data_IF_127293078299
#
_entry.id   IF_127293078299
#
_cell.length_a   1.000
_cell.length_b   1.000
_cell.length_c   1.000
_cell.angle_alpha   90.00
_cell.angle_beta   90.00
_cell.angle_gamma   90.00
#
_symmetry.space_group_name_H-M   'P 1'
#
loop_
_entity.id
_entity.type
_entity.pdbx_description
1 polymer ?
#
# COMPACT_ATOMS: atom_id res chain seq x y z
N UNK A 1 -18.81 27.07 17.37
CA UNK A 1 -18.93 25.63 16.53
C UNK A 1 -17.98 24.32 17.26
N UNK A 2 -19.41 23.49 16.80
CA UNK A 2 -18.40 21.89 17.71
C UNK A 2 -17.27 21.22 17.02
N UNK A 3 -16.82 20.77 17.51
CA UNK A 3 -15.48 19.74 16.85
C UNK A 3 -16.45 18.43 16.05
N UNK A 4 -15.78 18.40 15.03
CA UNK A 4 -16.46 16.69 14.39
C UNK A 4 -15.48 15.80 15.20
N UNK A 5 -15.89 14.93 15.42
CA UNK A 5 -15.79 13.60 15.88
C UNK A 5 -15.79 12.53 15.39
N UNK A 6 -15.39 11.63 14.31
CA UNK A 6 -15.74 10.17 13.64
C UNK A 6 -15.51 9.18 14.65
N UNK A 7 -17.08 8.54 14.86
CA UNK A 7 -17.05 7.25 15.04
C UNK A 7 -16.08 6.26 15.05
N UNK A 8 -15.80 6.30 13.51
CA UNK A 8 -14.65 4.92 13.14
C UNK A 8 -13.44 5.34 13.04
N UNK A 9 -13.28 6.63 13.53
CA UNK A 9 -11.96 7.14 13.54
C UNK A 9 -10.59 6.16 13.85
N UNK A 10 -10.69 5.56 15.20
CA UNK A 10 -9.93 4.50 15.79
C UNK A 10 -10.03 2.97 14.86
N UNK A 11 -10.81 2.77 14.10
CA UNK A 11 -10.66 1.79 13.43
C UNK A 11 -9.85 2.01 11.63
N UNK A 12 -9.94 2.81 11.06
CA UNK A 12 -9.19 3.59 10.29
C UNK A 12 -7.75 3.79 10.75
N UNK A 13 -7.55 4.43 12.25
CA UNK A 13 -6.31 4.56 12.22
C UNK A 13 -5.22 2.77 12.46
N UNK A 14 -6.57 1.91 12.90
CA UNK A 14 -5.67 0.53 12.87
C UNK A 14 -5.50 0.06 11.74
N UNK A 15 -6.53 0.14 11.05
CA UNK A 15 -6.85 -0.31 9.25
C UNK A 15 -5.71 0.06 8.67
N UNK A 16 -4.98 1.36 8.72
CA UNK A 16 -4.14 1.86 8.45
C UNK A 16 -2.76 1.40 8.60
N UNK A 17 -2.31 1.56 9.96
CA UNK A 17 -1.33 0.59 10.32
C UNK A 17 -1.35 -0.45 10.10
N UNK A 18 -2.62 -1.49 9.98
CA UNK A 18 -2.24 -2.57 9.26
C UNK A 18 -1.69 -2.93 7.62
N UNK A 19 -1.91 -1.97 6.88
CA UNK A 19 -1.58 -1.72 5.52
C UNK A 19 -0.25 -1.24 5.29
N UNK A 20 0.23 -0.32 6.32
CA UNK A 20 1.94 -0.23 6.57
C UNK A 20 1.97 -1.27 6.80
N UNK A 21 2.07 -2.13 7.68
CA UNK A 21 3.10 -3.33 8.12
C UNK A 21 2.57 -4.28 6.90
N UNK A 22 1.47 -4.83 6.38
CA UNK A 22 1.53 -5.08 5.04
C UNK A 22 2.28 -4.73 3.88
N UNK A 23 2.47 -3.45 3.81
CA UNK A 23 3.10 -2.85 2.54
C UNK A 23 4.86 -3.36 3.14
N UNK A 24 5.16 -2.76 4.14
CA UNK A 24 6.40 -3.39 4.65
C UNK A 24 6.75 -4.48 4.41
N UNK A 25 6.04 -5.97 4.82
CA UNK A 25 5.86 -7.17 4.50
C UNK A 25 6.26 -7.86 2.95
N UNK A 26 4.94 -6.62 2.09
CA UNK A 26 5.49 -7.35 0.48
C UNK A 26 6.75 -6.69 0.00
N UNK A 27 7.29 -5.50 0.51
CA UNK A 27 8.50 -4.76 -0.10
C UNK A 27 9.34 -5.98 0.66
N UNK A 28 9.82 -6.05 2.03
CA UNK A 28 10.93 -7.33 2.33
C UNK A 28 10.99 -8.87 1.79
N UNK A 29 9.52 -9.37 0.72
CA UNK A 29 9.77 -10.16 -0.02
C UNK A 29 9.82 -9.69 -1.56
N UNK A 30 9.43 -8.81 -1.95
CA UNK A 30 10.03 -8.03 -3.03
C UNK A 30 11.50 -8.14 -3.37
N UNK A 31 12.20 -7.74 -2.42
CA UNK A 31 13.65 -7.53 -2.00
C UNK A 31 14.16 -9.11 -2.32
N UNK A 32 13.64 -10.19 -1.34
CA UNK A 32 14.00 -11.04 -1.25
C UNK A 32 14.33 -11.90 -2.69
N UNK A 33 13.15 -11.63 -3.54
CA UNK A 33 12.48 -12.06 -5.18
C UNK A 33 13.70 -12.06 -5.85
N UNK A 34 13.73 -10.49 -6.04
CA UNK A 34 14.88 -9.55 -6.56
C UNK A 34 16.49 -10.50 -6.21
N UNK A 35 16.94 -10.31 -5.12
CA UNK A 35 18.30 -11.33 -5.21
C UNK A 35 17.94 -12.63 -5.04
N UNK A 36 16.96 -13.32 -5.18
CA UNK A 36 16.93 -15.01 -5.85
C UNK A 36 16.70 -15.10 -7.07
N UNK A 37 16.00 -13.94 -7.69
CA UNK A 37 16.71 -13.90 -9.25
C UNK A 37 17.67 -13.98 -9.86
N UNK A 38 18.14 -12.48 -8.66
CA UNK A 38 19.68 -12.26 -9.09
C UNK A 38 21.40 -13.69 -8.92
N UNK A 39 20.53 -14.38 -7.89
CA UNK A 39 21.59 -15.22 -7.66
C UNK A 39 21.04 -16.28 -8.78
N UNK A 40 20.00 -16.88 -9.37
CA UNK A 40 19.40 -17.82 -10.17
C UNK A 40 20.18 -17.09 -11.69
N UNK A 41 20.24 -15.98 -12.24
CA UNK A 41 21.04 -15.43 -13.17
C UNK A 41 22.50 -15.82 -13.18
N UNK A 42 22.88 -15.35 -12.26
CA UNK A 42 24.68 -15.40 -11.69
C UNK A 42 24.70 -16.49 -12.32
N UNK A 43 24.18 -17.69 -11.46
CA UNK A 43 24.89 -18.88 -11.80
C UNK A 43 24.65 -19.85 -13.14
N UNK A 44 23.45 -19.02 -13.70
CA UNK A 44 23.00 -19.53 -15.30
C UNK A 44 24.53 -18.92 -15.61
N UNK A 45 24.70 -17.50 -15.70
CA UNK A 45 25.66 -16.91 -15.95
C UNK A 45 27.09 -17.62 -16.16
N UNK A 46 27.24 -18.30 -15.05
CA UNK A 46 28.12 -19.14 -14.88
C UNK A 46 28.57 -20.20 -15.99
N UNK A 47 27.35 -20.83 -15.54
CA UNK A 47 27.43 -22.22 -16.60
C UNK A 47 27.94 -21.62 -17.92
N UNK A 48 27.54 -20.56 -18.03
CA UNK A 48 27.19 -20.18 -20.18
C UNK A 48 28.48 -19.86 -20.14
N UNK A 49 29.32 -18.93 -19.69
CA UNK A 49 30.29 -18.75 -19.27
C UNK A 49 31.72 -20.01 -19.62
N UNK A 50 31.10 -21.08 -18.55
CA UNK A 50 32.19 -22.01 -18.43
C UNK A 50 32.03 -22.85 -20.13
N UNK A 51 30.84 -23.10 -20.32
CA UNK A 51 30.95 -23.48 -21.70
C UNK A 51 31.28 -22.81 -23.06
N UNK A 52 31.29 -21.58 -23.01
CA UNK A 52 32.21 -20.72 -23.84
C UNK A 52 33.55 -21.01 -24.07
N UNK A 53 33.84 -20.82 -22.09
CA UNK A 53 35.41 -20.80 -22.59
C UNK A 53 35.68 -21.95 -23.25
N UNK A 54 34.84 -23.74 -22.84
CA UNK A 54 35.67 -24.88 -23.46
C UNK A 54 35.91 -25.36 -25.03
N UNK A 55 34.64 -23.85 -25.00
CA UNK A 55 34.02 -24.71 -26.86
C UNK A 55 35.21 -23.87 -27.59
N UNK A 56 36.00 -23.13 -26.74
CA UNK A 56 37.67 -22.04 -27.19
C UNK A 56 38.41 -22.94 -27.48
N UNK A 57 38.72 -23.94 -26.62
CA UNK A 57 39.89 -24.38 -26.44
C UNK A 57 40.15 -25.30 -27.51
N UNK A 58 41.82 -25.63 -27.77
CA UNK A 58 41.85 -26.75 -28.62
C UNK A 58 41.51 -27.89 -27.99
N UNK A 59 41.67 -29.37 -28.77
CA UNK A 59 41.12 -30.38 -28.68
C UNK A 59 41.45 -31.64 -27.62
N UNK A 60 43.13 -31.40 -27.08
CA UNK A 60 43.90 -32.06 -25.76
C UNK A 60 43.28 -31.68 -24.97
N UNK A 61 43.21 -30.08 -24.67
CA UNK A 61 42.71 -29.42 -23.37
C UNK A 61 41.28 -29.92 -22.71
N UNK A 62 40.56 -30.10 -23.84
CA UNK A 62 39.06 -30.01 -23.95
C UNK A 62 39.07 -31.13 -22.83
N UNK A 63 39.58 -32.29 -23.08
CA UNK A 63 39.00 -33.52 -22.81
C UNK A 63 39.36 -33.54 -21.18
N UNK A 64 39.74 -33.17 -20.14
CA UNK A 64 39.83 -33.06 -18.98
C UNK A 64 39.04 -32.03 -18.23
N UNK A 65 38.87 -30.50 -19.04
CA UNK A 65 38.15 -29.76 -18.79
C UNK A 65 36.54 -30.19 -18.57
N UNK A 66 36.52 -30.96 -20.12
CA UNK A 66 35.05 -31.47 -20.16
C UNK A 66 34.68 -32.64 -19.46
N UNK A 67 35.54 -33.14 -18.83
CA UNK A 67 35.22 -34.35 -17.10
C UNK A 67 35.19 -33.71 -15.97
N UNK A 68 35.44 -32.43 -15.69
CA UNK A 68 35.38 -31.18 -14.45
C UNK A 68 34.09 -30.40 -14.71
N UNK A 69 34.04 -30.00 -16.25
CA UNK A 69 32.98 -29.29 -16.45
C UNK A 69 31.02 -30.19 -16.38
N UNK A 70 31.65 -31.86 -16.92
CA UNK A 70 30.26 -32.38 -16.54
C UNK A 70 29.80 -32.79 -14.67
N UNK A 71 30.95 -32.97 -14.04
CA UNK A 71 31.08 -33.01 -12.91
C UNK A 71 30.76 -31.92 -11.85
N UNK A 72 30.93 -30.53 -12.40
CA UNK A 72 30.36 -29.45 -11.52
C UNK A 72 29.13 -28.65 -12.13
N UNK A 73 28.81 -29.62 -13.86
CA UNK A 73 27.22 -28.72 -14.26
C UNK A 73 26.04 -29.92 -13.44
N UNK A 74 26.14 -30.87 -13.74
CA UNK A 74 25.59 -31.73 -12.52
C UNK A 74 25.22 -30.70 -11.31
N UNK A 75 26.15 -30.39 -10.40
CA UNK A 75 25.88 -29.77 -8.90
C UNK A 75 25.44 -29.06 -9.50
N UNK A 76 25.74 -27.80 -10.19
CA UNK A 76 25.14 -26.27 -10.66
C UNK A 76 23.86 -26.98 -11.41
N UNK A 77 23.68 -27.76 -11.54
CA UNK A 77 21.90 -27.71 -11.98
C UNK A 77 20.68 -28.42 -10.88
N UNK A 78 21.67 -28.89 -10.24
CA UNK A 78 20.69 -28.88 -9.09
C UNK A 78 20.73 -27.94 -8.02
N UNK A 79 21.60 -27.11 -8.24
CA UNK A 79 21.39 -25.89 -7.74
C UNK A 79 20.70 -24.59 -8.26
N UNK A 80 20.86 -24.72 -9.34
CA UNK A 80 19.72 -24.07 -10.43
C UNK A 80 18.55 -23.95 -10.22
N UNK A 81 17.91 -25.28 -10.67
CA UNK A 81 16.55 -25.91 -10.10
C UNK A 81 16.29 -25.70 -8.39
N UNK A 82 17.27 -25.46 -7.32
CA UNK A 82 16.48 -25.68 -6.34
C UNK A 82 16.21 -23.86 -6.01
N UNK A 83 17.09 -23.21 -6.94
CA UNK A 83 17.00 -21.32 -6.72
C UNK A 83 14.98 -21.37 -7.64
N UNK A 84 15.36 -21.64 -8.92
CA UNK A 84 14.11 -21.31 -9.25
C UNK A 84 13.05 -22.17 -8.74
N UNK A 85 13.19 -23.18 -8.37
CA UNK A 85 11.61 -23.43 -7.13
C UNK A 85 11.91 -22.53 -6.30
N UNK A 86 12.78 -21.64 -5.11
CA UNK A 86 12.68 -20.75 -4.53
C UNK A 86 11.73 -19.82 -5.11
N UNK A 87 12.28 -19.49 -6.42
CA UNK A 87 11.80 -18.21 -6.83
C UNK A 87 10.42 -18.21 -7.20
N UNK A 88 10.06 -19.38 -8.33
CA UNK A 88 8.85 -19.75 -7.68
C UNK A 88 7.35 -19.35 -6.53
N UNK A 89 8.35 -20.61 -5.60
CA UNK A 89 7.41 -20.29 -4.44
C UNK A 89 7.49 -18.46 -3.81
N UNK A 90 8.76 -17.88 -3.88
CA UNK A 90 8.36 -16.81 -3.34
C UNK A 90 7.76 -15.55 -4.12
N UNK A 91 7.51 -15.74 -5.22
CA UNK A 91 6.59 -15.00 -6.37
C UNK A 91 5.24 -15.58 -5.94
N UNK A 92 4.82 -16.59 -5.91
CA UNK A 92 3.42 -17.40 -4.87
C UNK A 92 3.37 -16.59 -3.71
N UNK A 93 4.23 -16.63 -2.93
CA UNK A 93 4.23 -15.63 -1.76
C UNK A 93 3.52 -14.36 -1.66
N UNK A 94 4.29 -13.51 -3.27
CA UNK A 94 4.50 -12.32 -3.37
C UNK A 94 2.88 -11.86 -3.74
N UNK A 95 2.48 -12.56 -4.24
CA UNK A 95 1.40 -12.54 -5.37
C UNK A 95 0.11 -12.56 -4.37
N UNK A 96 0.06 -13.40 -2.96
CA UNK A 96 -0.53 -13.36 -1.81
C UNK A 96 -0.53 -12.31 -0.90
N UNK A 97 0.78 -12.10 -0.91
CA UNK A 97 0.70 -10.88 -0.17
C UNK A 97 0.29 -9.67 -0.53
N UNK A 98 0.35 -8.93 -1.89
CA UNK A 98 0.03 -7.94 -3.06
C UNK A 98 -2.07 -8.27 -2.93
N UNK A 99 -2.32 -9.31 -3.11
CA UNK A 99 -4.06 -9.32 -2.97
C UNK A 99 -4.36 -9.00 -1.36
N UNK A 100 -3.31 -9.44 -0.28
CA UNK A 100 -3.96 -8.90 0.66
C UNK A 100 -3.95 -7.13 1.27
N UNK A 101 -2.50 -6.74 0.17
CA UNK A 101 -2.36 -5.44 0.67
C UNK A 101 -3.78 -4.65 0.00
N UNK A 102 -4.08 -4.37 -1.65
CA UNK A 102 -4.64 -4.45 -2.07
C UNK A 102 -6.45 -4.95 -1.40
N UNK A 103 -6.54 -5.22 -0.80
CA UNK A 103 -8.04 -5.26 0.09
C UNK A 103 -7.76 -5.03 0.82
N UNK A 104 -6.93 -4.17 1.80
CA UNK A 104 -6.66 -2.98 2.97
C UNK A 104 -6.25 -2.11 2.52
N UNK A 105 -5.94 -1.69 1.25
CA UNK A 105 -6.22 -0.29 0.53
C UNK A 105 -7.54 -0.02 0.18
N UNK A 106 -7.93 -1.06 0.49
CA UNK A 106 -9.74 -0.49 -0.72
C UNK A 106 -10.35 -0.51 0.47
N UNK A 107 -10.39 -1.22 1.47
CA UNK A 107 -11.16 -1.15 2.45
C UNK A 107 -11.05 0.46 2.99
N UNK A 108 -10.02 1.01 3.50
CA UNK A 108 -9.59 2.32 4.08
C UNK A 108 -9.71 3.07 3.02
N UNK A 109 -9.62 3.03 1.80
CA UNK A 109 -10.27 4.31 0.56
C UNK A 109 -11.99 3.76 1.13
N UNK A 110 -12.34 3.08 1.33
CA UNK A 110 -13.87 3.24 1.21
C UNK A 110 -14.32 4.21 2.48
N UNK A 111 -13.15 3.48 3.91
CA UNK A 111 -13.51 4.31 5.09
C UNK A 111 -13.22 5.71 4.61
N UNK A 112 -11.78 6.18 4.12
CA UNK A 112 -11.73 7.62 3.95
C UNK A 112 -12.54 8.32 3.03
N UNK A 113 -13.57 7.80 1.99
CA UNK A 113 -14.91 8.56 1.47
C UNK A 113 -15.99 8.80 2.74
N UNK A 114 -16.33 7.73 3.24
CA UNK A 114 -17.15 8.02 4.29
C UNK A 114 -17.04 8.97 5.36
N UNK A 115 -15.71 8.96 5.57
CA UNK A 115 -15.15 10.08 6.45
C UNK A 115 -15.55 11.42 5.80
N UNK A 116 -15.38 11.65 4.64
CA UNK A 116 -15.14 12.88 3.64
C UNK A 116 -16.66 12.40 3.58
N UNK A 117 -17.89 11.95 3.33
CA UNK A 117 -19.17 12.31 3.52
C UNK A 117 -19.70 12.44 4.66
N UNK A 118 -19.72 11.75 5.77
CA UNK A 118 -19.47 12.26 7.22
C UNK A 118 -19.04 13.89 7.70
N UNK A 119 -18.05 14.42 7.36
CA UNK A 119 -17.61 15.34 7.27
C UNK A 119 -18.53 16.14 6.81
N UNK A 120 -18.77 16.54 5.64
CA UNK A 120 -19.72 17.49 4.72
C UNK A 120 -21.09 17.20 5.30
N UNK A 121 -21.17 16.29 5.29
CA UNK A 121 -22.82 16.80 6.53
C UNK A 121 -22.81 17.44 7.47
N UNK A 122 -21.80 16.71 8.53
CA UNK A 122 -21.54 17.67 9.87
C UNK A 122 -21.22 19.37 9.57
N UNK A 123 -20.68 19.42 8.50
CA UNK A 123 -20.49 21.07 8.47
C UNK A 123 -22.18 21.48 7.75
N UNK A 124 -22.79 20.66 6.88
CA UNK A 124 -23.71 21.52 6.44
C UNK A 124 -24.69 21.44 7.49
N UNK A 125 -24.94 20.86 8.75
CA UNK A 125 -25.36 20.70 9.62
C UNK A 125 -25.38 21.89 10.58
N UNK A 126 -23.91 21.99 10.82
CA UNK A 126 -23.42 23.23 11.43
C UNK A 126 -23.83 24.62 10.93
N UNK A 127 -23.95 24.78 9.70
CA UNK A 127 -24.31 25.62 8.77
C UNK A 127 -25.60 26.37 8.97
N UNK A 128 -26.14 25.07 9.36
CA UNK A 128 -28.04 25.38 9.55
C UNK A 128 -28.04 25.76 10.37
N UNK A 129 -27.56 25.31 11.54
CA UNK A 129 -28.08 25.69 13.22
C UNK A 129 -27.39 27.14 13.32
N UNK A 130 -26.22 27.71 12.64
CA UNK A 130 -25.91 28.65 12.83
C UNK A 130 -26.55 29.93 12.45
N UNK A 131 -27.21 29.34 10.61
CA UNK A 131 -27.79 30.28 10.44
C UNK A 131 -29.22 30.63 10.65
N UNK A 132 -29.89 29.67 11.66
CA UNK A 132 -30.98 29.49 12.52
C UNK A 132 -30.96 30.33 13.84
N UNK A 133 -29.80 30.04 14.43
CA UNK A 133 -29.15 31.10 15.30
C UNK A 133 -28.95 33.26 15.07
N UNK A 134 -28.82 32.56 13.60
CA UNK A 134 -28.63 34.60 13.14
C UNK A 134 -30.12 34.67 13.17
N UNK A 135 -31.12 34.11 12.26
CA UNK A 135 -32.57 34.64 11.99
C UNK A 135 -33.15 34.59 13.58
N UNK A 136 -32.98 33.72 14.46
CA UNK A 136 -33.15 34.22 15.65
C UNK A 136 -33.13 35.15 16.33
N UNK A 137 -32.02 35.77 16.35
CA UNK A 137 -31.66 36.20 16.47
C UNK A 137 -31.77 37.66 15.68
N UNK A 138 -31.48 38.23 14.79
CA UNK A 138 -32.20 39.01 13.96
C UNK A 138 -33.93 39.10 14.49
N UNK A 139 -34.76 38.30 14.24
CA UNK A 139 -35.98 38.17 14.84
C UNK A 139 -36.02 39.27 16.16
N UNK A 140 -35.71 38.52 17.08
CA UNK A 140 -35.75 39.32 18.48
C UNK A 140 -35.03 40.32 18.28
N UNK A 141 -34.16 40.72 17.69
CA UNK A 141 -33.87 42.26 17.65
C UNK A 141 -34.78 43.30 17.63
N UNK A 142 -35.15 42.89 16.01
CA UNK A 142 -36.40 43.78 15.17
C UNK A 142 -37.51 43.64 15.75
N UNK A 143 -37.62 42.71 16.69
CA UNK A 143 -39.26 42.97 17.56
C UNK A 143 -39.37 44.03 19.12
N UNK A 144 -37.58 43.23 19.58
CA UNK A 144 -37.35 44.79 20.57
C UNK A 144 -37.17 46.35 19.69
N UNK A 145 -36.91 46.63 18.77
CA UNK A 145 -36.81 47.84 17.75
C UNK A 145 -38.15 48.49 17.78
N UNK A 146 -39.27 47.40 17.38
CA UNK A 146 -40.65 47.95 17.01
C UNK A 146 -41.10 48.26 18.69
N UNK A 147 -41.32 47.28 19.65
CA UNK A 147 -41.46 47.63 21.06
C UNK A 147 -40.93 49.20 21.80
N UNK A 148 -39.62 49.67 21.31
CA UNK A 148 -38.96 50.78 21.43
C UNK A 148 -39.85 51.94 20.65
N UNK A 149 -40.10 51.49 19.40
CA UNK A 149 -40.51 52.84 18.67
C UNK A 149 -41.95 52.85 19.11
N UNK A 150 -42.95 51.42 19.07
CA UNK A 150 -44.30 51.81 19.83
C UNK A 150 -44.33 52.64 21.29
N UNK A 151 -43.21 52.28 22.00
CA UNK A 151 -43.23 52.63 23.65
C UNK A 151 -42.92 54.41 23.28
N UNK A 152 -42.46 54.78 22.23
CA UNK A 152 -42.55 56.29 22.13
C UNK A 152 -43.29 56.77 21.55
N UNK A 153 -44.24 56.28 21.13
CA UNK A 153 -45.92 57.02 20.49
C UNK A 153 -46.54 57.45 21.26
N UNK A 154 -46.67 56.35 22.47
CA UNK A 154 -47.70 56.20 23.52
C UNK A 154 -47.26 57.88 24.78
N UNK A 155 -45.66 58.64 24.71
CA UNK A 155 -45.94 59.77 25.39
C UNK A 155 -45.98 60.68 24.48
#
# INVERSE_FOLDING_TARGET
MKRFVWRLQRVFDIRKKEEQVKRAELFALTERLANARGELLMQQRILENIIADISKKKTIERLSEQEFFLKYSAASNEQIKKLKNKVMELELQQSKKLAEVLKLRRFNKGLERLRAETKKRFIAEQEKLEQKELDEGANISFTRKIQGELSTIEK
#
